data_IF_713082421975
#
_entry.id   IF_713082421975
#
_cell.length_a   1.000
_cell.length_b   1.000
_cell.length_c   1.000
_cell.angle_alpha   90.00
_cell.angle_beta   90.00
_cell.angle_gamma   90.00
#
_symmetry.space_group_name_H-M   'P 1'
#
loop_
_entity.id
_entity.type
_entity.pdbx_description
1 polymer ?
#
# COMPACT_ATOMS: atom_id res chain seq x y z
N UNK A 1 4.17 -4.46 -18.18
CA UNK A 1 4.80 -5.06 -18.30
C UNK A 1 6.71 -3.95 -18.60
N UNK A 2 6.07 -2.72 -18.66
CA UNK A 2 7.23 -1.85 -18.55
C UNK A 2 7.52 -1.69 -17.11
N UNK A 3 6.04 -1.46 -16.43
CA UNK A 3 6.05 -0.98 -15.02
C UNK A 3 6.86 -1.96 -13.99
N UNK A 4 6.89 -3.41 -14.49
CA UNK A 4 7.89 -4.10 -13.25
C UNK A 4 9.47 -3.97 -13.57
N UNK A 5 9.65 -3.80 -15.17
CA UNK A 5 10.88 -3.09 -15.61
C UNK A 5 11.23 -1.75 -14.06
N UNK A 6 10.62 -1.16 -14.38
CA UNK A 6 10.63 -0.13 -13.92
C UNK A 6 11.27 0.34 -12.16
N UNK A 7 10.26 -0.40 -11.53
CA UNK A 7 10.19 -1.09 -10.22
C UNK A 7 11.86 -2.12 -10.27
N UNK A 8 11.64 -2.65 -10.48
CA UNK A 8 13.29 -3.35 -10.77
C UNK A 8 14.55 -2.84 -10.63
N UNK A 9 14.67 -1.41 -11.41
CA UNK A 9 15.34 -0.75 -11.48
C UNK A 9 15.62 0.02 -10.06
N UNK A 10 14.40 0.35 -9.92
CA UNK A 10 14.80 1.30 -8.47
C UNK A 10 14.86 0.93 -7.21
N UNK A 11 14.32 -0.94 -7.26
CA UNK A 11 15.26 -1.93 -6.37
C UNK A 11 16.59 -2.43 -6.44
N UNK A 12 16.96 -2.08 -7.54
CA UNK A 12 18.38 -2.18 -7.48
C UNK A 12 19.32 -1.31 -7.38
N UNK A 13 18.71 -0.14 -7.68
CA UNK A 13 19.44 1.32 -6.89
C UNK A 13 19.34 1.24 -5.42
N UNK A 14 18.01 0.84 -4.97
CA UNK A 14 18.04 0.81 -2.99
C UNK A 14 19.00 -0.13 -3.14
N UNK A 15 18.97 -1.45 -3.55
CA UNK A 15 19.68 -2.39 -2.57
C UNK A 15 21.46 -1.94 -3.18
N UNK A 16 21.95 -1.04 -3.59
CA UNK A 16 23.27 -0.58 -4.45
C UNK A 16 23.27 0.50 -3.05
N UNK A 17 22.68 1.34 -2.87
CA UNK A 17 22.98 2.63 -2.28
C UNK A 17 22.47 2.28 -0.32
N UNK A 18 21.75 1.06 -0.29
CA UNK A 18 21.34 1.05 1.12
C UNK A 18 22.16 0.57 2.47
N UNK A 19 23.87 0.81 2.04
CA UNK A 19 25.12 0.50 2.26
C UNK A 19 25.24 1.90 2.71
N UNK A 20 25.44 2.81 1.76
CA UNK A 20 25.73 4.30 1.42
C UNK A 20 25.26 5.03 1.98
N UNK A 21 25.31 4.95 3.59
CA UNK A 21 24.15 5.94 4.44
C UNK A 21 25.97 6.33 5.20
N UNK A 22 26.18 7.82 4.31
CA UNK A 22 27.66 8.70 4.58
C UNK A 22 27.20 9.17 6.42
N UNK A 23 26.82 8.19 7.37
CA UNK A 23 27.07 8.89 8.84
C UNK A 23 25.43 9.30 9.11
N UNK A 24 24.52 9.30 8.19
CA UNK A 24 23.13 9.04 8.64
C UNK A 24 22.56 7.76 9.30
N UNK A 25 21.60 8.39 9.70
CA UNK A 25 20.45 7.53 10.48
C UNK A 25 19.76 6.07 9.81
N UNK A 26 20.11 5.31 10.16
CA UNK A 26 19.76 4.09 9.43
C UNK A 26 18.85 3.86 9.79
N UNK A 27 18.20 2.98 8.61
CA UNK A 27 16.94 3.00 8.07
C UNK A 27 15.67 2.10 9.22
N UNK A 28 16.88 1.36 10.42
CA UNK A 28 15.74 0.92 11.26
C UNK A 28 15.43 2.07 12.43
N UNK A 29 15.64 2.98 12.62
CA UNK A 29 15.67 4.33 13.28
C UNK A 29 14.34 5.14 13.10
N UNK A 30 13.98 4.63 11.45
CA UNK A 30 12.74 5.79 10.76
C UNK A 30 11.96 4.42 10.65
N UNK A 31 12.05 3.27 10.45
CA UNK A 31 11.26 2.50 9.76
C UNK A 31 10.23 1.83 11.10
N UNK A 32 8.84 2.49 11.52
CA UNK A 32 7.50 2.08 12.56
C UNK A 32 7.67 0.63 11.91
N UNK A 33 8.10 -0.40 12.08
CA UNK A 33 7.66 -2.03 11.99
C UNK A 33 6.11 -1.66 12.35
N UNK A 34 5.75 -1.95 13.43
CA UNK A 34 4.29 -1.70 13.57
C UNK A 34 3.25 -1.19 12.39
N UNK A 35 3.57 -0.39 12.08
CA UNK A 35 3.16 1.11 10.81
C UNK A 35 3.17 -0.05 9.73
N UNK A 36 3.89 -0.40 9.59
CA UNK A 36 4.21 -1.20 7.86
C UNK A 36 3.18 -2.18 8.07
N UNK A 37 3.25 -2.85 8.70
CA UNK A 37 2.29 -4.12 9.19
C UNK A 37 0.94 -3.45 8.97
N UNK A 38 0.45 -2.89 9.78
CA UNK A 38 -0.76 -1.80 9.87
C UNK A 38 -1.14 -1.79 8.28
N UNK A 39 -0.60 -0.93 7.24
CA UNK A 39 0.17 -0.38 5.98
C UNK A 39 -0.35 -1.50 4.97
N UNK A 40 0.31 -3.14 5.59
CA UNK A 40 0.15 -4.17 5.05
C UNK A 40 -1.33 -4.71 4.82
N UNK A 41 -1.46 -4.92 6.11
CA UNK A 41 -3.20 -5.37 6.55
C UNK A 41 -4.07 -4.81 5.87
N UNK A 42 -3.93 -3.01 5.77
CA UNK A 42 -4.86 -2.59 5.28
C UNK A 42 -5.34 -2.88 3.84
N UNK A 43 -3.99 -2.83 2.79
CA UNK A 43 -3.71 -2.71 1.85
C UNK A 43 -4.21 -4.47 1.35
N UNK A 44 -4.26 -5.61 2.18
CA UNK A 44 -4.31 -7.01 2.25
C UNK A 44 -6.34 -7.13 2.26
N UNK A 45 -6.55 -6.20 3.18
CA UNK A 45 -8.17 -5.91 3.14
C UNK A 45 -8.78 -5.10 1.93
N UNK A 46 -7.87 -4.42 1.53
CA UNK A 46 -8.47 -3.88 -0.10
C UNK A 46 -8.14 -4.63 -0.83
N UNK A 47 -7.51 -5.68 -0.56
CA UNK A 47 -7.69 -6.54 -2.14
C UNK A 47 -8.82 -7.42 -2.03
N UNK A 48 -9.69 -7.52 -0.59
CA UNK A 48 -10.13 -8.92 -0.64
C UNK A 48 -11.35 -7.93 -0.58
N UNK A 49 -11.40 -6.95 -0.31
CA UNK A 49 -12.87 -6.35 -0.90
C UNK A 49 -12.84 -5.77 -2.28
N UNK A 50 -12.17 -5.66 -3.22
CA UNK A 50 -12.27 -6.08 -4.26
C UNK A 50 -12.34 -7.12 -4.78
N UNK A 51 -11.88 -8.26 -4.36
CA UNK A 51 -12.19 -9.24 -4.63
C UNK A 51 -13.64 -9.83 -4.36
N UNK A 52 -14.34 -9.28 -3.51
CA UNK A 52 -16.06 -9.43 -3.29
C UNK A 52 -16.17 -8.73 -4.13
N UNK A 53 -15.75 -7.28 -4.64
CA UNK A 53 -16.46 -6.80 -5.44
C UNK A 53 -16.59 -7.62 -6.69
N UNK A 54 -15.79 -7.86 -7.34
CA UNK A 54 -15.26 -8.61 -8.75
C UNK A 54 -16.61 -9.94 -8.90
N UNK A 55 -16.79 -10.59 -7.70
CA UNK A 55 -17.98 -11.58 -7.65
C UNK A 55 -19.05 -10.98 -7.47
N UNK A 56 -19.25 -9.74 -6.24
CA UNK A 56 -20.80 -9.51 -7.02
C UNK A 56 -20.76 -8.54 -8.24
N UNK A 57 -20.09 -8.48 -9.44
CA UNK A 57 -20.17 -7.79 -10.07
C UNK A 57 -20.41 -9.40 -11.07
N UNK A 58 -20.02 -10.23 -11.26
CA UNK A 58 -20.74 -11.68 -12.11
C UNK A 58 -21.93 -12.00 -11.41
N UNK A 59 -22.34 -11.54 -10.28
CA UNK A 59 -23.93 -12.27 -9.94
C UNK A 59 -24.69 -10.35 -10.40
N UNK A 60 -24.28 -9.74 -11.23
CA UNK A 60 -25.12 -8.68 -11.92
C UNK A 60 -25.69 -7.45 -10.93
N UNK A 61 -25.14 -7.80 -9.63
CA UNK A 61 -25.87 -6.72 -8.56
C UNK A 61 -25.02 -5.51 -8.41
N UNK A 62 -25.21 -4.59 -9.29
CA UNK A 62 -24.58 -3.52 -9.58
C UNK A 62 -24.53 -2.34 -7.39
N UNK A 63 -25.48 -2.84 -7.03
CA UNK A 63 -25.57 -2.06 -5.78
C UNK A 63 -24.39 -2.35 -5.17
N UNK A 64 -24.28 -3.63 -5.05
CA UNK A 64 -24.00 -4.52 -4.00
C UNK A 64 -22.12 -4.46 -4.25
N UNK A 65 -21.77 -3.89 -6.17
CA UNK A 65 -20.16 -4.08 -6.60
C UNK A 65 -20.01 -2.29 -6.13
N UNK A 66 -20.70 -1.36 -5.67
CA UNK A 66 -20.47 0.02 -5.59
C UNK A 66 -20.78 -0.11 -4.07
N UNK A 67 -21.34 -0.69 -3.37
CA UNK A 67 -20.79 -0.29 -1.67
C UNK A 67 -19.42 -1.35 -1.56
N UNK A 68 -18.77 -2.39 -2.18
CA UNK A 68 -17.60 -2.84 -1.72
C UNK A 68 -16.53 -1.76 -2.30
N UNK A 69 -16.83 -1.21 -3.41
CA UNK A 69 -15.93 -0.41 -3.86
C UNK A 69 -15.41 1.19 -3.27
N UNK A 70 -16.67 1.54 -2.88
CA UNK A 70 -16.81 2.73 -1.60
C UNK A 70 -15.89 2.03 -0.28
N UNK A 71 -16.46 1.12 -0.11
CA UNK A 71 -15.66 0.49 1.46
C UNK A 71 -14.30 0.19 1.17
N UNK A 72 -13.31 0.08 0.06
CA UNK A 72 -11.76 -0.12 -0.42
C UNK A 72 -11.68 0.83 -0.57
N UNK A 73 -12.34 2.05 -1.16
CA UNK A 73 -12.16 3.99 -1.37
C UNK A 73 -11.83 4.38 0.00
N UNK A 74 -12.56 3.77 1.25
CA UNK A 74 -12.01 4.47 2.26
C UNK A 74 -11.30 3.29 3.10
N UNK A 75 -10.78 2.48 3.40
CA UNK A 75 -9.87 1.72 3.30
C UNK A 75 -8.45 2.43 2.33
N UNK A 76 -8.36 2.45 1.83
CA UNK A 76 -7.62 3.40 0.46
C UNK A 76 -6.98 5.07 1.18
N UNK A 77 -8.28 5.96 1.59
CA UNK A 77 -8.10 6.86 2.14
C UNK A 77 -7.51 6.70 3.89
N UNK A 78 -8.10 5.50 4.33
CA UNK A 78 -7.53 5.59 5.70
C UNK A 78 -6.09 5.26 5.47
N UNK A 79 -5.21 4.53 4.46
CA UNK A 79 -3.72 4.21 4.26
C UNK A 79 -3.22 5.69 4.03
N UNK A 80 -3.74 6.87 3.20
CA UNK A 80 -3.57 8.33 2.84
C UNK A 80 -3.68 9.00 3.66
N UNK A 81 -4.35 9.27 4.91
CA UNK A 81 -4.54 9.49 6.30
C UNK A 81 -3.18 9.21 6.99
N UNK A 82 -2.87 8.01 7.52
CA UNK A 82 -1.85 7.35 7.98
C UNK A 82 -0.48 8.06 7.71
N UNK A 83 -0.58 7.66 6.02
CA UNK A 83 1.10 8.45 5.62
C UNK A 83 0.97 9.66 5.28
N UNK A 84 -0.20 10.44 5.69
CA UNK A 84 0.53 12.06 5.83
C UNK A 84 0.36 12.30 6.79
N UNK A 85 0.08 11.58 8.24
CA UNK A 85 0.12 12.25 9.40
C UNK A 85 1.39 12.03 10.27
N UNK A 86 2.20 10.73 9.04
CA UNK A 86 3.59 9.97 10.06
C UNK A 86 4.62 11.13 9.02
N UNK A 87 4.22 11.64 7.63
CA UNK A 87 5.48 12.30 7.03
C UNK A 87 5.55 13.86 7.32
N UNK A 88 4.26 14.39 8.53
CA UNK A 88 4.28 15.65 8.93
C UNK A 88 5.09 16.28 10.11
N UNK A 89 5.14 14.30 11.57
CA UNK A 89 5.84 14.63 12.47
C UNK A 89 7.02 14.34 12.52
#
# INVERSE_FOLDING_TARGET
>A
MSDCILFSILFATYAVLVNGTAGGPTGKDIFELPFVLVETFLLLFSSITYGMAAIAMYKNNKSQVISWLALTWLFGAGFIGMEITNSIT
#
